data_IF_953333178147
#
_entry.id   IF_953333178147
#
_cell.length_a   1.000
_cell.length_b   1.000
_cell.length_c   1.000
_cell.angle_alpha   90.00
_cell.angle_beta   90.00
_cell.angle_gamma   90.00
#
_symmetry.space_group_name_H-M   'P 1'
#
loop_
_entity.id
_entity.type
_entity.pdbx_description
1 polymer ?
#
# COMPACT_ATOMS: atom_id res chain seq x y z
N UNK A 1 19.85 -0.70 -83.09
CA UNK A 1 19.77 0.84 -81.56
C UNK A 1 18.27 0.31 -80.71
N UNK A 2 19.12 -0.05 -79.74
CA UNK A 2 17.94 -0.89 -78.95
C UNK A 2 18.50 0.13 -77.20
N UNK A 3 17.55 0.29 -76.70
CA UNK A 3 17.62 1.42 -75.81
C UNK A 3 17.28 0.38 -74.17
N UNK A 4 18.28 0.80 -73.38
CA UNK A 4 17.68 -0.08 -72.44
C UNK A 4 17.50 0.96 -71.14
N UNK A 5 16.27 0.59 -70.46
CA UNK A 5 15.76 1.67 -69.19
C UNK A 5 16.16 0.76 -68.47
N UNK A 6 16.55 1.67 -67.52
CA UNK A 6 17.56 1.30 -66.25
C UNK A 6 16.08 1.61 -64.81
N UNK A 7 15.35 0.99 -64.59
CA UNK A 7 14.57 1.49 -63.63
C UNK A 7 15.25 1.56 -62.03
N UNK A 8 15.62 2.29 -62.03
CA UNK A 8 15.90 2.75 -60.34
C UNK A 8 14.65 2.53 -59.42
N UNK A 9 14.99 1.61 -58.13
CA UNK A 9 13.87 1.43 -57.22
C UNK A 9 14.40 2.60 -56.31
N UNK A 10 13.33 3.27 -55.99
CA UNK A 10 14.09 4.34 -54.40
C UNK A 10 13.50 3.35 -53.59
N UNK A 11 14.46 2.82 -52.38
CA UNK A 11 13.59 2.45 -50.87
C UNK A 11 14.06 3.82 -49.94
N UNK A 12 12.62 4.25 -50.13
CA UNK A 12 12.22 4.54 -48.84
C UNK A 12 12.87 4.12 -47.44
N UNK A 13 13.81 4.77 -47.03
CA UNK A 13 13.79 4.63 -45.53
C UNK A 13 13.00 5.17 -44.71
N UNK A 14 11.86 4.83 -43.70
CA UNK A 14 11.32 5.21 -43.36
C UNK A 14 11.63 4.67 -41.68
N UNK A 15 12.16 5.65 -41.35
CA UNK A 15 12.67 5.86 -39.82
C UNK A 15 11.46 6.12 -39.12
N UNK A 16 11.45 4.69 -38.02
CA UNK A 16 10.10 5.08 -36.97
C UNK A 16 10.95 5.39 -35.80
N UNK A 17 10.49 7.35 -35.14
CA UNK A 17 11.13 7.23 -33.98
C UNK A 17 10.05 7.09 -33.12
N UNK A 18 10.51 6.12 -32.39
CA UNK A 18 9.65 5.81 -31.06
C UNK A 18 9.95 7.10 -30.21
N UNK A 19 9.47 7.57 -30.00
CA UNK A 19 9.03 9.18 -29.16
C UNK A 19 8.43 7.82 -27.87
N UNK A 20 9.96 7.93 -26.78
CA UNK A 20 9.72 7.38 -25.48
C UNK A 20 9.02 8.29 -25.04
N UNK A 21 7.65 8.60 -24.47
CA UNK A 21 7.09 9.32 -23.31
C UNK A 21 7.80 8.56 -22.17
N UNK A 22 9.06 9.46 -21.56
CA UNK A 22 9.25 9.82 -20.69
C UNK A 22 7.88 10.17 -19.52
N UNK A 23 7.58 8.89 -18.45
CA UNK A 23 6.66 9.57 -17.70
C UNK A 23 7.05 10.51 -16.87
N UNK A 24 6.72 11.53 -16.91
CA UNK A 24 7.31 12.55 -15.85
C UNK A 24 5.87 12.58 -14.38
N UNK A 25 6.21 12.21 -13.09
CA UNK A 25 5.60 12.49 -12.01
C UNK A 25 5.03 13.53 -12.24
N UNK A 26 3.77 13.78 -11.85
CA UNK A 26 2.65 15.24 -11.81
C UNK A 26 3.63 16.20 -10.65
N UNK A 27 3.71 17.66 -11.10
CA UNK A 27 4.76 18.51 -10.65
C UNK A 27 3.90 18.56 -9.15
N UNK A 28 4.55 19.06 -7.86
CA UNK A 28 4.18 18.76 -7.03
C UNK A 28 3.70 17.65 -5.77
N UNK A 29 3.84 16.94 -6.09
CA UNK A 29 3.35 15.49 -5.68
C UNK A 29 4.67 15.28 -4.52
N UNK A 30 4.32 14.81 -3.39
CA UNK A 30 5.20 14.68 -2.07
C UNK A 30 5.06 13.10 -1.81
N UNK A 31 5.96 12.28 -1.37
CA UNK A 31 5.47 10.93 -0.28
C UNK A 31 5.65 11.35 0.99
N UNK A 32 5.01 10.61 1.80
CA UNK A 32 4.96 10.36 3.08
C UNK A 32 5.33 9.52 3.50
N UNK A 33 6.69 9.17 3.99
CA UNK A 33 6.95 7.52 4.40
C UNK A 33 7.55 7.56 5.45
N UNK A 34 6.75 6.62 6.03
CA UNK A 34 7.23 6.06 7.78
C UNK A 34 8.46 5.25 8.06
N UNK A 35 8.94 5.47 8.96
CA UNK A 35 10.77 5.19 9.73
C UNK A 35 10.31 4.28 11.24
N UNK A 36 9.61 3.60 10.87
CA UNK A 36 9.26 3.11 12.34
C UNK A 36 10.67 2.69 13.48
N UNK A 37 11.87 2.92 13.50
CA UNK A 37 13.27 2.36 14.38
C UNK A 37 13.34 3.83 14.67
N UNK A 38 13.39 5.26 14.08
CA UNK A 38 13.88 6.54 13.98
C UNK A 38 12.49 7.05 14.87
N UNK A 39 11.42 6.88 14.50
CA UNK A 39 10.07 7.71 15.15
C UNK A 39 10.22 8.84 13.62
N UNK A 40 10.19 8.69 12.45
CA UNK A 40 9.94 9.60 11.71
C UNK A 40 8.76 9.51 10.65
N UNK A 41 8.67 10.56 9.99
CA UNK A 41 7.89 10.57 8.53
C UNK A 41 8.31 11.54 8.11
N UNK A 42 9.55 10.52 6.85
CA UNK A 42 9.97 11.38 5.94
C UNK A 42 9.08 11.94 4.64
N UNK A 43 9.82 13.48 3.98
CA UNK A 43 8.81 13.76 3.15
C UNK A 43 9.51 13.63 2.17
N UNK A 44 9.19 13.48 0.93
CA UNK A 44 10.01 12.94 -0.19
C UNK A 44 9.81 13.74 -1.48
N UNK A 45 10.27 14.47 -2.24
CA UNK A 45 9.72 15.04 -3.60
C UNK A 45 9.42 13.75 -4.42
N UNK A 46 8.40 13.71 -4.83
CA UNK A 46 7.95 12.53 -5.84
C UNK A 46 8.88 12.51 -6.79
N UNK A 47 9.04 13.31 -7.66
CA UNK A 47 9.73 13.22 -8.93
C UNK A 47 11.23 13.00 -8.85
N UNK A 48 11.81 13.46 -7.46
CA UNK A 48 13.67 13.33 -7.71
C UNK A 48 13.72 12.83 -6.38
N UNK A 49 13.30 11.84 -5.59
CA UNK A 49 13.37 10.79 -4.70
C UNK A 49 13.71 12.19 -3.64
N UNK A 50 14.08 13.18 -3.63
CA UNK A 50 14.89 14.29 -3.01
C UNK A 50 14.05 14.45 -1.62
N UNK A 51 14.56 13.90 -0.30
CA UNK A 51 14.07 14.33 1.00
C UNK A 51 14.02 16.00 1.01
N UNK A 52 12.32 16.37 1.37
CA UNK A 52 12.47 17.83 1.74
C UNK A 52 12.31 18.29 3.03
N UNK A 53 11.91 17.43 3.52
CA UNK A 53 11.12 17.44 5.09
C UNK A 53 11.15 16.30 5.79
N UNK A 54 11.13 16.74 7.51
CA UNK A 54 11.41 15.34 8.01
C UNK A 54 10.25 15.71 9.20
N UNK A 55 9.27 14.91 10.04
CA UNK A 55 8.82 14.72 11.06
C UNK A 55 8.88 14.01 12.27
N UNK A 56 8.95 14.99 13.46
CA UNK A 56 9.23 13.64 14.47
C UNK A 56 7.83 13.64 14.76
N UNK A 57 8.07 11.91 15.38
CA UNK A 57 6.61 11.50 16.09
C UNK A 57 7.00 10.98 17.54
N UNK A 58 8.45 10.89 17.92
CA UNK A 58 9.08 10.21 19.18
C UNK A 58 8.25 11.06 20.30
N UNK A 59 7.55 10.44 21.19
CA UNK A 59 6.72 11.00 22.17
C UNK A 59 7.38 11.18 23.34
N UNK A 60 8.48 10.68 23.62
CA UNK A 60 9.48 10.16 25.11
C UNK A 60 10.27 9.78 24.74
N UNK A 61 11.79 10.21 24.57
CA UNK A 61 12.73 9.96 24.03
C UNK A 61 13.85 8.99 24.82
N UNK A 62 13.88 8.11 24.01
CA UNK A 62 14.43 5.93 24.39
C UNK A 62 13.24 5.82 24.54
N UNK A 63 12.09 5.94 24.10
CA UNK A 63 11.13 5.03 23.65
C UNK A 63 11.04 4.63 22.24
N UNK A 64 10.48 3.82 22.02
CA UNK A 64 10.25 3.61 20.37
C UNK A 64 8.67 3.42 20.21
N UNK A 65 8.24 4.43 19.54
CA UNK A 65 6.69 4.95 19.09
C UNK A 65 6.24 4.27 17.93
N UNK A 66 7.56 3.91 17.03
CA UNK A 66 7.10 2.98 15.83
C UNK A 66 5.48 3.50 14.35
N UNK A 67 6.13 4.75 14.34
CA UNK A 67 5.48 4.86 12.79
C UNK A 67 5.05 3.79 12.04
N UNK A 68 4.14 3.32 11.66
CA UNK A 68 3.72 2.14 11.06
C UNK A 68 3.19 2.63 9.76
N UNK A 69 2.42 3.33 9.33
CA UNK A 69 1.29 3.74 8.13
C UNK A 69 1.23 5.08 8.44
N UNK A 70 1.12 5.42 6.65
CA UNK A 70 0.40 6.95 6.67
C UNK A 70 -0.73 6.57 5.21
N UNK A 71 -1.77 7.57 5.92
CA UNK A 71 -3.06 7.81 4.76
C UNK A 71 -3.23 9.44 4.85
N UNK A 72 -3.66 9.76 3.66
CA UNK A 72 -3.41 11.19 3.23
C UNK A 72 -5.38 11.04 2.99
N UNK A 73 -5.74 12.17 3.64
CA UNK A 73 -7.47 12.38 2.95
C UNK A 73 -7.41 12.70 1.61
N UNK A 74 -8.53 11.96 1.16
CA UNK A 74 -9.14 12.38 -0.47
C UNK A 74 -8.72 13.65 -0.60
N UNK A 75 -8.90 14.59 -0.30
CA UNK A 75 -8.87 16.18 -0.24
C UNK A 75 -7.60 16.45 -0.16
N UNK A 76 -6.55 15.40 0.06
CA UNK A 76 -4.89 16.48 -0.02
C UNK A 76 -5.08 17.25 1.36
N UNK A 77 -5.97 17.66 2.01
CA UNK A 77 -5.89 18.40 3.12
C UNK A 77 -5.31 18.16 4.10
N UNK A 78 -5.37 16.92 4.70
CA UNK A 78 -4.96 16.05 5.85
C UNK A 78 -4.03 14.79 5.42
N UNK A 79 -2.95 14.49 6.40
CA UNK A 79 -2.70 13.25 6.31
C UNK A 79 -2.63 12.61 7.79
N UNK A 80 -2.72 11.53 7.87
CA UNK A 80 -3.02 10.47 9.45
C UNK A 80 -1.91 9.33 9.52
N UNK A 81 -0.80 9.34 10.53
CA UNK A 81 0.05 8.38 10.64
C UNK A 81 -0.16 7.07 12.21
N UNK A 82 -0.25 6.34 12.30
CA UNK A 82 -0.37 5.18 13.33
C UNK A 82 1.00 4.97 13.93
N UNK A 83 0.61 4.91 15.31
CA UNK A 83 2.14 4.60 15.82
C UNK A 83 1.90 2.99 16.45
N UNK A 84 2.80 2.40 16.30
CA UNK A 84 2.25 1.18 16.89
C UNK A 84 2.60 0.39 18.27
N UNK A 85 3.65 0.97 18.50
CA UNK A 85 4.54 0.83 20.08
C UNK A 85 4.55 1.66 20.84
N UNK A 86 4.80 1.32 22.09
CA UNK A 86 4.77 2.70 23.38
C UNK A 86 3.09 2.31 23.85
N UNK A 87 2.63 3.60 23.48
CA UNK A 87 1.47 3.98 23.48
C UNK A 87 0.71 4.26 22.29
N UNK A 88 -0.29 3.33 21.53
CA UNK A 88 -0.75 3.15 20.59
C UNK A 88 -1.45 4.14 19.65
N UNK A 89 -0.70 5.20 18.63
CA UNK A 89 -2.05 6.07 18.64
C UNK A 89 -2.12 6.40 16.90
N UNK A 90 -3.49 7.24 17.15
CA UNK A 90 -3.40 8.04 15.35
C UNK A 90 -3.05 9.66 15.55
N UNK A 91 -2.01 9.72 14.76
CA UNK A 91 -2.14 11.53 14.82
C UNK A 91 -2.63 11.84 13.50
N UNK A 92 -3.30 13.36 13.64
CA UNK A 92 -3.64 14.27 12.33
C UNK A 92 -2.59 14.85 11.75
N UNK A 93 -2.38 15.67 10.84
CA UNK A 93 -1.71 16.60 10.60
C UNK A 93 -2.06 17.47 9.30
N UNK A 94 -2.20 18.75 9.32
CA UNK A 94 -2.19 19.66 8.04
C UNK A 94 -1.40 19.67 7.06
N UNK A 95 -1.82 19.19 5.87
CA UNK A 95 -0.60 19.08 4.96
C UNK A 95 0.18 20.05 4.25
N UNK A 96 -0.41 21.49 4.41
CA UNK A 96 -0.25 22.64 4.54
C UNK A 96 0.96 22.77 5.63
N UNK A 97 1.85 22.90 5.67
CA UNK A 97 3.04 23.21 6.67
C UNK A 97 3.33 22.09 7.34
N UNK A 98 3.04 20.73 7.26
CA UNK A 98 3.05 19.84 7.94
C UNK A 98 2.94 19.41 9.48
N UNK A 99 1.70 20.49 9.81
CA UNK A 99 1.57 21.01 11.12
C UNK A 99 0.60 19.71 11.80
N UNK A 100 0.81 19.27 13.16
CA UNK A 100 0.02 18.20 13.91
C UNK A 100 -0.96 19.16 14.46
N UNK A 101 -2.21 18.76 14.31
CA UNK A 101 -3.38 18.93 14.58
C UNK A 101 -4.22 18.24 15.46
N UNK A 102 -4.06 17.08 15.86
CA UNK A 102 -4.62 16.02 16.95
C UNK A 102 -3.61 14.97 17.07
N UNK A 103 -4.34 14.12 18.19
CA UNK A 103 -3.90 12.86 18.69
C UNK A 103 -5.00 11.63 19.11
N UNK A 104 -5.15 11.07 18.99
CA UNK A 104 -5.85 9.80 19.58
C UNK A 104 -4.72 8.54 19.95
N UNK A 105 -5.16 8.07 21.72
CA UNK A 105 -4.76 7.17 22.11
C UNK A 105 -5.97 6.10 21.81
N UNK A 106 -5.31 4.75 20.95
CA UNK A 106 -5.94 4.01 20.30
C UNK A 106 -6.11 2.49 21.48
N UNK A 107 -7.33 2.37 21.79
CA UNK A 107 -7.76 0.74 22.10
C UNK A 107 -7.54 -0.35 22.08
N UNK A 108 -6.13 -0.17 21.23
CA UNK A 108 -5.10 -0.97 20.91
C UNK A 108 -3.84 -1.90 21.35
N UNK A 109 -3.51 -2.97 21.01
CA UNK A 109 -1.98 -3.13 21.44
C UNK A 109 -1.05 -2.69 20.60
N UNK A 110 -1.26 -2.64 19.13
CA UNK A 110 -0.56 -2.80 18.22
C UNK A 110 -1.54 -1.92 16.81
N UNK A 111 -1.33 -0.65 16.53
CA UNK A 111 -2.33 0.07 15.64
C UNK A 111 -0.85 -0.02 14.08
N UNK A 112 -1.84 -0.96 13.46
CA UNK A 112 -0.69 -1.71 12.08
C UNK A 112 -1.38 -0.43 11.26
N UNK A 113 -1.78 -0.86 9.81
CA UNK A 113 -2.41 -0.10 8.34
C UNK A 113 -3.45 1.18 8.97
N UNK A 114 -3.16 1.88 8.25
CA UNK A 114 -4.66 2.73 8.33
C UNK A 114 -4.75 3.15 7.31
N UNK A 115 -5.99 3.25 6.95
CA UNK A 115 -7.32 3.31 5.79
C UNK A 115 -8.03 4.36 6.04
N UNK A 116 -8.68 5.14 5.17
CA UNK A 116 -9.78 5.84 5.09
C UNK A 116 -10.57 5.38 4.33
N UNK A 117 -12.15 6.09 4.77
CA UNK A 117 -13.12 5.72 3.88
C UNK A 117 -12.85 6.96 2.46
N UNK A 118 -13.84 6.13 1.44
CA UNK A 118 -13.91 7.26 0.30
C UNK A 118 -14.25 8.58 0.40
N UNK A 119 -14.68 8.83 1.25
CA UNK A 119 -15.09 10.15 2.15
C UNK A 119 -14.04 11.03 2.83
N UNK A 120 -13.33 10.18 3.41
CA UNK A 120 -12.40 10.79 4.35
C UNK A 120 -12.58 10.64 5.51
N UNK A 121 -13.92 10.52 6.22
CA UNK A 121 -14.64 10.73 6.88
C UNK A 121 -13.88 9.96 8.14
N UNK A 122 -13.79 8.66 7.89
CA UNK A 122 -13.91 7.60 9.14
C UNK A 122 -12.50 6.70 8.35
N UNK A 123 -11.41 6.67 9.78
CA UNK A 123 -10.42 5.79 9.52
C UNK A 123 -10.58 4.84 10.43
N UNK A 124 -10.26 3.74 9.62
CA UNK A 124 -9.92 1.98 9.73
C UNK A 124 -8.58 1.50 10.05
N UNK A 125 -8.30 1.30 11.36
CA UNK A 125 -6.95 1.02 12.37
C UNK A 125 -7.21 -0.40 12.74
N UNK A 126 -6.59 -1.55 12.25
CA UNK A 126 -6.95 -2.96 12.69
C UNK A 126 -5.43 -2.95 13.57
N UNK A 127 -5.51 -3.58 14.77
CA UNK A 127 -5.20 -4.19 16.00
C UNK A 127 -4.04 -5.52 15.71
N UNK A 128 -2.85 -5.01 14.66
CA UNK A 128 -1.76 -6.25 14.52
C UNK A 128 -0.97 -6.39 15.76
N UNK A 129 -1.48 -7.30 16.20
CA UNK A 129 -0.87 -8.13 17.56
C UNK A 129 -0.90 -9.27 17.61
N UNK A 130 0.45 -9.78 16.77
CA UNK A 130 1.23 -10.75 16.79
C UNK A 130 1.53 -11.67 17.85
N UNK A 131 1.72 -11.16 19.03
CA UNK A 131 2.70 -11.62 20.65
C UNK A 131 1.00 -12.38 20.91
N UNK A 132 -0.01 -11.46 20.89
CA UNK A 132 -1.38 -12.37 21.11
C UNK A 132 -1.78 -13.56 21.01
N UNK A 133 -0.94 -14.72 20.55
CA UNK A 133 -0.91 -15.48 20.10
C UNK A 133 -2.28 -16.68 19.34
N UNK A 134 -2.64 -15.64 18.63
CA UNK A 134 -4.10 -16.20 18.08
C UNK A 134 -5.03 -15.42 18.39
N UNK A 135 -5.12 -15.04 19.85
CA UNK A 135 -6.38 -14.06 20.45
C UNK A 135 -6.82 -13.53 19.44
N UNK A 136 -8.15 -13.12 19.59
CA UNK A 136 -9.31 -12.39 19.02
C UNK A 136 -8.66 -10.59 18.98
N UNK A 137 -8.48 -9.77 18.12
CA UNK A 137 -8.25 -8.71 18.45
C UNK A 137 -9.12 -7.70 17.37
N UNK A 138 -8.92 -6.56 17.49
CA UNK A 138 -10.04 -5.72 17.10
C UNK A 138 -9.98 -4.59 15.88
N UNK A 139 -10.70 -3.81 15.04
CA UNK A 139 -10.57 -2.79 13.95
C UNK A 139 -10.95 -1.53 14.69
N UNK A 140 -10.37 -1.02 15.05
CA UNK A 140 -10.69 0.83 15.66
C UNK A 140 -11.06 1.61 14.72
N UNK A 141 -12.83 2.06 13.96
CA UNK A 141 -13.23 3.09 13.48
C UNK A 141 -13.14 4.46 13.95
N UNK A 142 -12.47 4.96 13.65
CA UNK A 142 -12.34 6.73 13.89
C UNK A 142 -12.77 7.81 13.42
N UNK A 143 -13.46 8.59 13.46
CA UNK A 143 -14.21 9.74 12.74
C UNK A 143 -12.77 11.02 12.90
N UNK A 144 -12.54 11.09 11.24
CA UNK A 144 -11.33 11.92 11.03
C UNK A 144 -11.54 13.51 11.19
N UNK A 145 -12.68 13.94 11.51
CA UNK A 145 -13.31 15.10 11.76
C UNK A 145 -11.93 15.43 13.67
N UNK A 146 -13.01 15.10 14.01
CA UNK A 146 -12.94 14.95 15.93
C UNK A 146 -11.93 14.06 16.88
N UNK A 147 -11.18 13.42 15.37
CA UNK A 147 -10.65 12.20 16.17
C UNK A 147 -11.40 11.61 16.84
N UNK A 148 -12.52 11.03 17.28
CA UNK A 148 -13.28 10.32 17.85
C UNK A 148 -13.24 8.63 17.75
N UNK A 149 -12.98 7.59 18.69
CA UNK A 149 -13.73 6.53 18.36
C UNK A 149 -14.79 5.70 18.62
N UNK A 150 -15.21 5.65 16.68
CA UNK A 150 -17.09 5.42 16.45
C UNK A 150 -17.51 4.09 17.08
N UNK A 151 -16.22 3.27 16.92
CA UNK A 151 -16.43 1.81 16.90
C UNK A 151 -14.97 1.02 17.27
N UNK A 152 -15.33 -0.20 17.66
CA UNK A 152 -14.00 -0.89 18.16
C UNK A 152 -14.22 -2.18 17.94
N UNK A 153 -15.41 -2.77 17.05
CA UNK A 153 -14.99 -4.52 17.25
C UNK A 153 -14.09 -5.22 16.77
N UNK A 154 -14.44 -6.15 17.71
CA UNK A 154 -13.23 -7.55 18.27
C UNK A 154 -13.78 -8.23 16.96
N UNK A 155 -12.87 -8.66 16.15
CA UNK A 155 -13.25 -9.43 14.84
C UNK A 155 -12.50 -10.47 14.53
N UNK A 156 -10.96 -10.97 14.73
CA UNK A 156 -10.23 -12.11 14.33
C UNK A 156 -8.93 -11.76 14.78
N UNK A 157 -8.55 -13.16 14.47
CA UNK A 157 -6.79 -12.97 15.31
C UNK A 157 -5.85 -12.69 14.19
N UNK A 158 -5.16 -11.20 15.02
CA UNK A 158 -4.13 -10.29 14.15
C UNK A 158 -4.52 -9.80 12.78
N UNK A 159 -5.63 -8.81 12.89
CA UNK A 159 -6.56 -7.66 11.60
C UNK A 159 -5.31 -7.20 11.09
N UNK A 160 -4.92 -7.14 10.05
CA UNK A 160 -3.54 -6.25 9.29
C UNK A 160 -3.90 -5.16 8.88
N UNK A 161 -4.97 -5.31 7.60
CA UNK A 161 -5.76 -4.49 6.71
C UNK A 161 -6.91 -4.12 7.23
N UNK A 162 -7.63 -3.12 6.82
CA UNK A 162 -8.99 -3.11 6.78
C UNK A 162 -9.31 -2.15 5.93
N UNK A 163 -9.50 -2.49 4.62
CA UNK A 163 -9.99 -1.57 3.22
C UNK A 163 -11.31 -1.27 2.85
N UNK A 164 -11.89 -0.30 2.71
CA UNK A 164 -13.06 0.30 2.43
C UNK A 164 -13.57 -0.21 1.30
N UNK A 165 -14.36 0.15 0.78
CA UNK A 165 -15.25 -0.40 -0.39
C UNK A 165 -15.16 0.88 -1.40
N UNK A 166 -15.22 0.87 -2.58
CA UNK A 166 -15.31 2.20 -3.57
C UNK A 166 -16.07 2.76 -3.08
N UNK A 167 -17.23 2.05 -2.57
CA UNK A 167 -18.64 2.50 -2.13
C UNK A 167 -18.80 3.38 -0.70
N UNK A 168 -17.84 2.78 0.31
CA UNK A 168 -17.63 3.41 1.91
C UNK A 168 -18.61 2.36 2.45
N UNK A 169 -19.34 1.52 1.81
CA UNK A 169 -20.81 0.91 2.30
C UNK A 169 -19.93 -0.45 3.20
N UNK A 170 -18.89 -0.78 2.96
CA UNK A 170 -18.23 -1.92 3.63
C UNK A 170 -17.11 -2.02 4.05
N UNK A 171 -16.07 -3.03 4.69
CA UNK A 171 -15.19 -2.83 4.80
C UNK A 171 -14.31 -4.49 4.92
N UNK A 172 -13.38 -4.64 4.18
CA UNK A 172 -12.48 -5.76 4.22
C UNK A 172 -11.58 -5.63 4.61
N UNK A 173 -11.81 -7.03 5.93
CA UNK A 173 -10.27 -6.83 6.98
C UNK A 173 -9.99 -8.70 6.77
N UNK A 174 -8.34 -8.22 6.53
CA UNK A 174 -7.89 -9.38 6.59
C UNK A 174 -7.04 -9.70 8.04
N UNK A 175 -7.38 -11.34 8.25
CA UNK A 175 -7.31 -11.61 9.18
C UNK A 175 -6.01 -12.71 9.02
N UNK A 176 -4.74 -12.44 9.61
CA UNK A 176 -3.55 -13.14 9.35
C UNK A 176 -3.34 -14.44 9.86
N UNK A 177 -3.46 -14.20 11.32
CA UNK A 177 -3.53 -15.67 11.85
C UNK A 177 -4.99 -16.45 11.67
N UNK A 178 -5.81 -16.03 11.28
CA UNK A 178 -6.93 -17.44 11.42
C UNK A 178 -7.28 -17.49 9.85
N UNK A 179 -6.24 -16.84 8.67
CA UNK A 179 -6.66 -17.56 7.42
C UNK A 179 -7.74 -16.91 6.70
N UNK A 180 -8.37 -16.06 7.43
CA UNK A 180 -10.12 -15.02 7.23
C UNK A 180 -10.05 -14.04 6.59
N UNK A 181 -11.08 -13.54 5.90
CA UNK A 181 -11.40 -12.54 5.34
C UNK A 181 -12.82 -12.25 6.08
N UNK A 182 -12.87 -10.87 6.67
CA UNK A 182 -14.04 -10.31 7.33
C UNK A 182 -14.46 -9.64 6.73
N UNK A 183 -15.87 -9.05 6.63
CA UNK A 183 -16.47 -8.08 5.90
C UNK A 183 -17.46 -7.60 6.81
N UNK A 184 -17.45 -6.03 7.05
CA UNK A 184 -17.97 -5.87 7.86
C UNK A 184 -18.62 -4.10 7.25
N UNK A 185 -19.86 -4.24 7.23
CA UNK A 185 -20.83 -2.67 6.97
C UNK A 185 -20.48 -1.46 7.61
N UNK A 186 -20.53 -0.39 7.33
CA UNK A 186 -20.36 0.25 7.39
C UNK A 186 -21.19 1.77 8.36
N UNK A 187 -22.36 0.95 8.42
CA UNK A 187 -23.83 1.61 9.38
C UNK A 187 -23.72 0.56 10.64
N UNK A 188 -22.61 0.68 11.24
CA UNK A 188 -23.11 0.31 12.36
C UNK A 188 -21.69 -1.27 12.66
N UNK A 189 -20.65 -0.72 11.77
CA UNK A 189 -19.93 -1.37 11.86
C UNK A 189 -19.35 -2.66 12.62
N UNK A 190 -20.64 -3.75 11.66
CA UNK A 190 -20.96 -5.11 12.45
C UNK A 190 -19.95 -5.82 11.13
N UNK A 191 -20.02 -7.18 11.47
CA UNK A 191 -19.12 -8.32 10.76
C UNK A 191 -20.88 -8.47 10.21
N UNK A 192 -20.30 -8.80 8.93
CA UNK A 192 -21.38 -9.07 7.80
C UNK A 192 -21.05 -10.86 7.03
N UNK A 193 -20.15 -10.94 6.87
CA UNK A 193 -19.82 -11.87 6.47
C UNK A 193 -17.94 -12.34 6.28
N UNK A 194 -17.62 -13.28 6.93
CA UNK A 194 -16.35 -14.52 7.23
C UNK A 194 -16.42 -15.39 5.74
N UNK A 195 -15.24 -15.47 5.51
CA UNK A 195 -14.86 -16.17 4.65
C UNK A 195 -13.13 -16.63 4.79
N UNK A 196 -12.86 -17.91 4.85
CA UNK A 196 -11.55 -18.66 5.09
C UNK A 196 -10.94 -18.26 3.44
N UNK A 197 -9.92 -17.67 3.47
CA UNK A 197 -8.72 -17.49 2.25
C UNK A 197 -7.66 -18.09 2.12
N UNK A 198 -7.49 -19.05 1.12
CA UNK A 198 -6.82 -20.28 1.11
C UNK A 198 -6.97 -21.30 2.06
N UNK A 199 -5.57 -22.00 2.37
CA UNK A 199 -5.72 -23.07 3.18
C UNK A 199 -5.18 -22.33 4.66
N UNK A 200 -4.92 -23.55 5.79
CA UNK A 200 -4.52 -23.27 6.61
C UNK A 200 -3.26 -22.99 6.82
N UNK A 201 -2.59 -21.79 7.40
CA UNK A 201 -1.21 -20.98 7.74
C UNK A 201 -1.11 -19.83 6.66
N UNK A 202 -1.85 -19.83 5.53
CA UNK A 202 -1.52 -18.80 4.54
C UNK A 202 -1.39 -17.30 4.52
N UNK A 203 -1.91 -17.13 5.83
CA UNK A 203 -1.90 -15.94 6.44
C UNK A 203 -2.11 -14.53 5.34
N UNK A 204 -3.56 -14.77 5.05
CA UNK A 204 -3.89 -13.02 4.04
C UNK A 204 -3.13 -11.63 5.12
N UNK A 205 -2.68 -11.16 4.53
CA UNK A 205 -2.25 -9.45 4.88
C UNK A 205 -2.77 -8.43 4.67
N UNK A 206 -2.63 -8.63 2.85
CA UNK A 206 -3.16 -7.01 2.46
C UNK A 206 -4.21 -7.28 1.72
N UNK A 207 -5.19 -6.37 1.45
CA UNK A 207 -6.16 -6.23 0.18
C UNK A 207 -6.11 -4.94 -0.45
N UNK A 208 -6.42 -4.84 -1.12
CA UNK A 208 -7.76 -4.12 -2.44
C UNK A 208 -8.44 -4.64 -3.58
N UNK A 209 -9.47 -3.47 -3.39
CA UNK A 209 -10.77 -3.94 -3.99
C UNK A 209 -10.18 -3.02 -5.57
N UNK A 210 -10.70 -3.65 -6.24
CA UNK A 210 -10.99 -3.32 -7.81
C UNK A 210 -12.02 -2.09 -7.91
N UNK A 211 -11.40 -1.21 -8.64
CA UNK A 211 -12.28 0.01 -8.91
C UNK A 211 -14.01 -0.23 -9.08
N UNK A 212 -14.37 -1.19 -9.87
CA UNK A 212 -15.83 -1.86 -9.63
C UNK A 212 -16.87 -2.19 -8.56
N UNK A 213 -15.31 -2.50 -7.29
CA UNK A 213 -15.82 -2.83 -6.06
C UNK A 213 -16.17 -4.20 -5.99
N UNK A 214 -15.91 -4.90 -7.10
CA UNK A 214 -16.61 -6.43 -6.92
C UNK A 214 -15.78 -7.67 -6.57
N UNK A 215 -14.58 -7.25 -7.14
CA UNK A 215 -13.64 -8.08 -6.17
C UNK A 215 -12.65 -7.34 -5.22
N UNK A 216 -12.00 -8.69 -4.78
CA UNK A 216 -10.57 -8.05 -3.81
C UNK A 216 -9.52 -8.83 -4.37
N UNK A 217 -8.35 -8.52 -4.32
CA UNK A 217 -7.11 -9.06 -4.61
C UNK A 217 -6.36 -8.91 -2.64
N UNK A 218 -6.36 -10.05 -2.64
CA UNK A 218 -5.58 -10.48 -1.33
C UNK A 218 -4.25 -11.05 -1.24
N UNK A 219 -3.11 -10.76 -0.79
CA UNK A 219 -1.54 -11.28 -0.73
C UNK A 219 -1.72 -12.52 0.39
N UNK A 220 -1.08 -13.68 -0.03
CA UNK A 220 -0.99 -14.85 0.83
C UNK A 220 0.22 -14.75 1.21
N UNK A 221 0.88 -14.39 2.16
CA UNK A 221 2.02 -13.92 2.70
C UNK A 221 3.08 -15.31 2.75
N UNK A 222 2.67 -16.68 3.12
CA UNK A 222 3.30 -17.83 2.91
C UNK A 222 2.93 -18.69 1.54
N UNK A 223 2.74 -18.11 1.07
CA UNK A 223 2.59 -18.76 -0.57
C UNK A 223 2.58 -18.09 -1.79
N UNK A 224 3.36 -17.49 -1.56
CA UNK A 224 3.85 -16.51 -2.66
C UNK A 224 2.81 -15.73 -3.98
N UNK A 225 1.58 -15.57 -3.39
CA UNK A 225 0.98 -15.29 -4.22
C UNK A 225 -0.16 -14.31 -3.81
N UNK A 226 -0.91 -13.57 -4.78
CA UNK A 226 -2.42 -13.35 -4.14
C UNK A 226 -3.38 -13.77 -4.78
N UNK A 227 -4.65 -13.91 -4.24
CA UNK A 227 -6.13 -14.47 -4.92
C UNK A 227 -6.87 -13.13 -4.89
N UNK A 228 -7.68 -13.57 -6.31
CA UNK A 228 -8.69 -12.69 -6.53
C UNK A 228 -10.45 -13.46 -5.64
N UNK A 229 -11.05 -12.70 -4.94
CA UNK A 229 -11.83 -13.24 -4.49
C UNK A 229 -13.60 -12.31 -5.34
N UNK A 230 -14.11 -12.89 -5.37
CA UNK A 230 -15.27 -12.09 -6.19
C UNK A 230 -16.41 -12.12 -4.91
N UNK A 231 -16.56 -10.39 -4.71
CA UNK A 231 -17.59 -10.50 -3.20
C UNK A 231 -19.15 -10.25 -4.03
N UNK A 232 -19.78 -11.53 -3.60
CA UNK A 232 -21.56 -11.31 -3.96
C UNK A 232 -22.17 -12.01 -2.74
N UNK A 233 -23.13 -11.93 -2.65
CA UNK A 233 -23.93 -12.65 -1.44
C UNK A 233 -23.31 -13.65 -0.81
N UNK A 234 -22.46 -14.65 -1.79
CA UNK A 234 -21.47 -15.70 -1.08
C UNK A 234 -20.03 -15.09 -1.66
N UNK A 235 -19.04 -14.53 -0.91
CA UNK A 235 -17.62 -15.22 -1.76
C UNK A 235 -16.97 -16.27 -2.26
N UNK A 236 -16.50 -15.84 -3.42
CA UNK A 236 -15.73 -17.11 -3.63
C UNK A 236 -14.53 -16.52 -4.35
N UNK A 237 -13.58 -17.19 -4.11
CA UNK A 237 -12.06 -17.25 -5.35
C UNK A 237 -12.19 -17.57 -6.44
N UNK A 238 -11.95 -16.31 -7.36
CA UNK A 238 -12.32 -16.54 -8.61
C UNK A 238 -10.79 -16.95 -9.15
N UNK A 239 -9.63 -16.40 -8.78
CA UNK A 239 -8.47 -16.89 -9.71
C UNK A 239 -7.15 -16.33 -8.63
N UNK A 240 -5.58 -16.79 -9.17
CA UNK A 240 -4.83 -16.78 -8.37
C UNK A 240 -3.64 -16.32 -8.93
N UNK A 241 -3.03 -15.38 -8.88
CA UNK A 241 -1.44 -14.79 -9.40
C UNK A 241 -0.27 -15.16 -8.48
N UNK A 242 0.56 -15.53 -9.48
CA UNK A 242 1.92 -15.68 -8.48
C UNK A 242 2.58 -14.88 -8.51
N UNK A 243 3.20 -14.70 -7.16
CA UNK A 243 4.50 -13.29 -6.74
C UNK A 243 5.58 -13.64 -6.69
N UNK A 244 6.86 -13.21 -5.85
CA UNK A 244 7.83 -13.46 -5.49
C UNK A 244 7.47 -14.09 -4.03
N UNK A 245 8.28 -14.31 -3.32
CA UNK A 245 8.11 -14.85 -2.22
C UNK A 245 8.01 -13.82 -0.84
N UNK A 246 6.69 -14.75 -0.10
CA UNK A 246 6.65 -13.22 1.37
C UNK A 246 5.53 -12.21 0.72
N UNK A 247 4.63 -11.85 -0.10
CA UNK A 247 4.00 -10.92 -0.94
C UNK A 247 2.97 -10.03 0.84
N UNK A 248 3.84 -9.03 0.83
CA UNK A 248 3.47 -8.24 2.15
C UNK A 248 2.62 -7.19 1.57
N UNK A 249 2.51 -6.35 0.56
CA UNK A 249 1.51 -5.26 0.40
C UNK A 249 1.37 -5.40 -1.33
N UNK A 250 0.54 -5.05 -1.72
CA UNK A 250 -0.49 -4.68 -3.27
C UNK A 250 -1.02 -3.61 -3.16
N UNK A 251 -0.77 -2.52 -4.01
CA UNK A 251 -1.75 -1.76 -4.95
C UNK A 251 -1.62 -1.73 -6.08
N UNK A 252 -3.37 -1.77 -6.50
CA UNK A 252 -3.57 -1.27 -7.85
C UNK A 252 -3.28 0.38 -8.53
N UNK A 253 -3.11 0.53 -9.78
CA UNK A 253 -2.75 1.55 -10.23
C UNK A 253 -4.37 2.07 -10.27
N UNK A 254 -4.19 3.25 -10.40
CA UNK A 254 -5.21 4.32 -10.82
C UNK A 254 -5.81 3.67 -12.31
N UNK A 255 -6.90 3.66 -12.46
CA UNK A 255 -7.09 2.99 -13.89
C UNK A 255 -7.67 1.48 -13.79
N UNK A 256 -6.73 0.48 -12.89
CA UNK A 256 -7.83 -0.70 -12.52
C UNK A 256 -6.70 -1.51 -13.74
N UNK A 257 -5.86 -1.52 -13.93
CA UNK A 257 -5.10 -2.81 -15.11
C UNK A 257 -3.94 -3.77 -14.44
N UNK A 258 -3.65 -2.41 -13.60
CA UNK A 258 -2.01 -2.92 -13.64
C UNK A 258 -1.80 -3.32 -11.77
N UNK A 259 -1.37 -4.35 -11.20
CA UNK A 259 -1.02 -4.19 -9.58
C UNK A 259 0.48 -4.43 -9.77
N UNK A 260 1.00 -3.82 -8.41
CA UNK A 260 2.53 -3.88 -8.36
C UNK A 260 1.73 -4.34 -6.16
N UNK A 261 3.18 -5.48 -6.65
CA UNK A 261 3.53 -6.78 -5.14
C UNK A 261 4.50 -6.11 -4.75
N UNK A 262 4.84 -5.65 -3.53
CA UNK A 262 5.91 -5.67 -2.40
C UNK A 262 6.15 -7.25 -2.08
N UNK A 263 7.29 -8.09 -2.28
CA UNK A 263 7.62 -9.14 -1.84
C UNK A 263 8.86 -9.42 -0.74
N UNK A 264 8.28 -9.23 -0.04
CA UNK A 264 8.70 -9.10 1.29
C UNK A 264 10.09 -10.32 1.42
N UNK A 265 9.84 -11.84 1.22
CA UNK A 265 10.81 -12.53 1.23
C UNK A 265 12.44 -12.71 0.35
N UNK A 266 11.56 -12.25 -1.36
CA UNK A 266 12.53 -12.51 -2.21
C UNK A 266 13.18 -10.89 -2.51
N UNK A 267 12.85 -10.10 -1.66
CA UNK A 267 13.65 -8.43 -2.10
C UNK A 267 13.18 -8.35 -3.52
N UNK A 268 12.08 -8.86 -3.78
CA UNK A 268 11.69 -8.48 -5.16
C UNK A 268 10.48 -7.33 -5.71
N UNK A 269 9.87 -7.30 -6.23
CA UNK A 269 8.49 -6.45 -6.95
C UNK A 269 7.79 -7.37 -8.34
N UNK A 270 6.67 -7.85 -7.96
CA UNK A 270 6.17 -8.25 -8.60
C UNK A 270 4.96 -7.00 -9.86
N UNK A 271 5.22 -6.94 -10.97
CA UNK A 271 4.38 -5.69 -11.74
C UNK A 271 3.59 -7.20 -12.57
N UNK A 272 2.34 -6.70 -12.52
CA UNK A 272 1.08 -7.43 -13.38
C UNK A 272 0.23 -7.10 -13.24
N UNK A 273 -0.87 -7.43 -14.31
CA UNK A 273 -2.17 -7.68 -14.41
C UNK A 273 -3.25 -7.80 -13.26
N UNK A 274 -4.54 -7.63 -12.86
CA UNK A 274 -5.19 -8.54 -12.15
C UNK A 274 -5.17 -9.79 -12.18
N UNK A 275 -5.48 -10.13 -13.82
CA UNK A 275 -6.06 -11.30 -14.48
C UNK A 275 -4.20 -12.38 -14.62
N UNK A 276 -3.14 -11.73 -14.22
CA UNK A 276 -2.12 -12.26 -14.64
C UNK A 276 -1.53 -12.63 -15.50
N UNK A 277 -2.08 -12.34 -16.57
CA UNK A 277 -1.94 -12.84 -17.98
C UNK A 277 -0.67 -11.80 -18.31
N UNK A 278 -0.04 -10.68 -18.07
CA UNK A 278 1.26 -9.85 -17.90
C UNK A 278 1.80 -10.07 -16.45
N UNK A 279 3.44 -10.29 -16.29
CA UNK A 279 4.23 -10.58 -15.14
C UNK A 279 5.70 -10.42 -15.48
N UNK A 280 6.01 -9.49 -14.77
CA UNK A 280 7.39 -9.15 -14.52
C UNK A 280 7.54 -9.33 -13.07
N UNK A 281 8.77 -9.42 -12.64
CA UNK A 281 9.46 -9.81 -11.66
C UNK A 281 10.99 -8.71 -11.58
N UNK A 282 11.04 -7.69 -10.51
CA UNK A 282 12.29 -7.00 -10.26
C UNK A 282 13.10 -6.80 -8.95
N UNK A 283 14.01 -7.21 -9.05
CA UNK A 283 14.70 -7.02 -7.44
C UNK A 283 15.04 -5.50 -7.26
N UNK A 284 14.67 -5.26 -6.00
CA UNK A 284 14.95 -4.05 -5.16
C UNK A 284 16.17 -3.74 -4.86
N UNK A 285 16.57 -2.57 -5.03
CA UNK A 285 17.88 -2.31 -3.93
C UNK A 285 17.36 -2.44 -2.54
N UNK A 286 17.88 -2.77 -1.45
CA UNK A 286 17.58 -3.43 -0.05
C UNK A 286 16.37 -4.24 0.20
N UNK A 287 16.52 -4.86 1.23
CA UNK A 287 15.93 -5.86 1.46
C UNK A 287 14.38 -5.26 2.12
N UNK A 288 13.61 -6.43 1.79
CA UNK A 288 12.60 -6.83 2.95
C UNK A 288 11.62 -5.40 1.94
N UNK A 289 11.05 -5.32 0.70
CA UNK A 289 10.21 -4.79 0.20
C UNK A 289 8.80 -4.67 0.86
N UNK A 290 8.16 -3.92 1.28
CA UNK A 290 6.68 -3.79 2.09
C UNK A 290 5.50 -2.72 1.56
N UNK A 291 5.95 -1.39 1.59
CA UNK A 291 4.56 -0.81 1.55
C UNK A 291 4.95 -0.28 -0.36
N UNK A 292 3.41 -0.11 -0.64
CA UNK A 292 2.83 0.18 -2.25
C UNK A 292 2.28 1.62 -2.18
N UNK A 293 2.24 1.88 -3.18
CA UNK A 293 1.56 3.27 -3.23
C UNK A 293 1.47 3.72 -5.05
N UNK A 294 0.38 4.22 -5.53
CA UNK A 294 0.57 4.90 -6.50
C UNK A 294 0.32 6.66 -6.66
N UNK A 295 1.25 7.08 -7.56
CA UNK A 295 0.45 8.80 -6.95
C UNK A 295 -0.60 8.91 -8.39
N UNK A 296 -0.75 10.28 -8.71
CA UNK A 296 -1.71 10.25 -10.10
C UNK A 296 -1.15 9.85 -10.86
N UNK A 297 -0.25 9.68 -11.65
CA UNK A 297 0.48 9.10 -12.73
C UNK A 297 0.27 7.63 -12.04
N UNK A 298 -0.54 6.68 -13.25
CA UNK A 298 -0.49 5.40 -12.99
C UNK A 298 0.72 4.59 -13.51
N UNK A 299 1.65 4.75 -13.88
CA UNK A 299 2.62 4.47 -14.21
C UNK A 299 4.12 4.29 -13.81
N UNK A 300 4.22 5.05 -12.25
CA UNK A 300 4.70 5.07 -11.35
C UNK A 300 4.38 4.28 -10.14
N UNK A 301 5.01 3.53 -9.97
CA UNK A 301 4.48 2.85 -8.48
C UNK A 301 5.93 3.46 -7.40
N UNK A 302 5.52 3.65 -5.90
CA UNK A 302 6.78 3.90 -4.89
C UNK A 302 6.64 2.58 -4.08
N UNK A 303 7.77 1.91 -3.92
CA UNK A 303 8.03 0.95 -3.10
C UNK A 303 8.77 1.31 -1.87
N UNK A 304 8.61 1.36 -0.75
CA UNK A 304 9.32 0.89 0.35
C UNK A 304 10.09 -0.11 0.75
N UNK A 305 11.18 -0.37 1.16
CA UNK A 305 11.91 -1.36 1.75
C UNK A 305 12.58 -1.75 3.08
N UNK A 306 12.03 -1.88 4.06
CA UNK A 306 12.18 -1.86 5.40
C UNK A 306 13.64 -1.47 5.96
N UNK A 307 14.99 -2.03 5.58
CA UNK A 307 16.21 -1.94 6.79
C UNK A 307 15.97 -2.90 7.71
N UNK A 308 17.22 -2.64 8.23
CA UNK A 308 17.20 -3.85 9.29
C UNK A 308 17.87 -2.56 10.56
N UNK A 309 18.60 -3.29 11.49
CA UNK A 309 19.01 -2.80 12.45
C UNK A 309 20.36 -2.05 12.08
N UNK A 310 21.30 -2.29 10.59
CA UNK A 310 22.54 -2.42 10.51
C UNK A 310 22.38 -1.63 9.23
N UNK A 311 21.17 -2.00 8.12
CA UNK A 311 21.11 -0.85 6.89
C UNK A 311 19.78 -0.07 7.04
N UNK A 312 20.29 0.76 6.29
CA UNK A 312 18.60 1.71 6.19
C UNK A 312 17.49 1.05 5.39
N UNK A 313 16.80 1.44 5.53
CA UNK A 313 15.30 1.47 4.67
C UNK A 313 15.50 2.41 4.07
N UNK A 314 14.25 2.54 2.54
CA UNK A 314 14.19 3.10 1.67
C UNK A 314 13.23 3.41 1.13
N UNK A 315 12.81 3.81 0.21
CA UNK A 315 11.62 3.97 -1.16
C UNK A 315 12.67 4.13 -2.35
N UNK A 316 11.99 3.53 -3.45
CA UNK A 316 12.14 3.07 -4.94
C UNK A 316 10.81 4.01 -5.48
N UNK A 317 11.20 4.48 -6.66
CA UNK A 317 10.38 4.78 -7.38
C UNK A 317 10.31 3.93 -8.71
N UNK A 318 9.03 3.38 -9.51
CA UNK A 318 8.97 2.20 -10.32
C UNK A 318 8.57 2.42 -11.37
N UNK A 319 9.05 2.47 -12.77
CA UNK A 319 8.23 2.63 -14.17
C UNK A 319 7.99 1.26 -13.90
N UNK A 320 6.17 1.21 -13.97
CA UNK A 320 5.49 -0.02 -14.13
C UNK A 320 5.14 -0.81 -15.67
N UNK A 321 5.55 0.06 -16.34
CA UNK A 321 5.84 -0.61 -17.84
C UNK A 321 6.89 -1.16 -17.97
N UNK A 322 8.42 -0.28 -17.81
CA UNK A 322 9.21 -1.08 -18.07
C UNK A 322 9.91 -1.94 -17.27
N UNK A 323 9.65 -1.58 -16.09
CA UNK A 323 10.36 -2.27 -14.53
C UNK A 323 11.69 -1.43 -13.83
N UNK A 324 11.58 0.00 -14.52
CA UNK A 324 12.98 0.70 -14.68
C UNK A 324 12.69 1.11 -13.34
N UNK A 325 13.68 0.97 -12.22
CA UNK A 325 13.85 1.89 -11.34
C UNK A 325 14.60 3.51 -11.46
N UNK A 326 13.54 4.43 -11.38
CA UNK A 326 13.33 5.75 -11.80
C UNK A 326 14.23 6.21 -10.64
N UNK A 327 14.55 6.30 -9.34
CA UNK A 327 15.30 6.93 -8.56
C UNK A 327 15.25 5.83 -7.17
N UNK A 328 16.34 5.79 -6.08
CA UNK A 328 16.23 5.25 -4.90
C UNK A 328 15.99 6.09 -3.76
N UNK A 329 15.99 6.09 -2.58
CA UNK A 329 16.26 7.09 -1.53
C UNK A 329 16.46 6.19 -0.10
N UNK A 330 17.37 6.20 0.62
CA UNK A 330 17.71 5.71 1.84
C UNK A 330 17.01 6.82 2.92
N UNK A 331 16.50 6.50 3.26
CA UNK A 331 15.74 7.39 4.81
C UNK A 331 16.15 6.62 6.44
N UNK A 332 15.41 5.92 7.04
CA UNK A 332 15.43 5.79 8.03
C UNK A 332 15.49 3.88 8.74
N UNK A 333 14.98 3.43 9.43
CA UNK A 333 15.13 1.70 9.39
C UNK A 333 13.79 1.67 9.85
N UNK A 334 13.25 0.14 8.89
CA UNK A 334 11.96 -0.35 9.53
C UNK A 334 11.01 1.32 9.05
N UNK A 335 11.33 1.02 7.55
CA UNK A 335 10.65 1.73 6.53
C UNK A 335 8.96 0.90 6.28
N UNK A 336 8.25 1.00 6.53
CA UNK A 336 7.10 0.43 6.24
C UNK A 336 5.71 1.40 4.93
N UNK A 337 5.35 2.35 5.46
CA UNK A 337 4.31 3.15 5.39
C UNK A 337 4.48 3.72 4.06
N UNK A 338 3.87 3.94 3.12
CA UNK A 338 4.02 5.18 2.04
C UNK A 338 2.80 5.83 1.74
N UNK A 339 2.84 6.75 1.70
CA UNK A 339 1.41 7.34 1.13
C UNK A 339 2.19 8.91 -0.04
N UNK A 340 0.77 9.08 -0.87
CA UNK A 340 1.18 10.39 -1.76
C UNK A 340 0.33 11.38 -1.31
N UNK A 341 0.95 12.74 -1.23
CA UNK A 341 0.74 13.89 -0.79
C UNK A 341 0.51 14.68 -2.08
N UNK A 342 -1.02 14.70 -2.64
CA UNK A 342 -0.47 16.03 -4.25
C UNK A 342 -0.35 17.24 -3.91
#
# INVERSE_FOLDING_TARGET
MIYHLVRGALRAVVTVVIATIACTPVPGERLLITSGFTDQIFVLDANTGRVTDSLSLDRRPGERDGPHSVAVSPDGSHFYATLSHGEPSLWKYESKGLRLVGRLTLPTNGASRIRLSPDGLVAAIPDYWLSGGGMVSRVTFVGTEDLNVIASPELCAAPHDAVFSPSGDRVAVTCSLSDELVMVDTDGFRETTRFKVGENGDRPLNAAWTLDGRHLLVTLTTRSKFVELEVAAAMRQTSQVMTGDQPAQLAIAPGGSTVVVANRGSGSVTITTTDGTRRTEIDVPGAHPHGVAFGRDPSVAYVTYEGDTRTLGGVVAIDVETGEILWQTEVGSFTLGVAVLP
#
